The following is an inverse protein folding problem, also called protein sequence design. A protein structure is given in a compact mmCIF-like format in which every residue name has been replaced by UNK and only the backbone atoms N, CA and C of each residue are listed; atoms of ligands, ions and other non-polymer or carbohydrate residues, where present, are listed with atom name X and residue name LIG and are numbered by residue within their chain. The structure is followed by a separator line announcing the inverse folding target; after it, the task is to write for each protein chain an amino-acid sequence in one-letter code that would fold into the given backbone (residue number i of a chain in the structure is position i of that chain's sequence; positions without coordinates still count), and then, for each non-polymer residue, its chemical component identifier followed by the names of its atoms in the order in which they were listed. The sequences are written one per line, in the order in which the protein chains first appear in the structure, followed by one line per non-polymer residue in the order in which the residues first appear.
data_IF_977126077769
#
_entry.id   IF_977126077769
#
_cell.length_a   1.000
_cell.length_b   1.000
_cell.length_c   1.000
_cell.angle_alpha   90.00
_cell.angle_beta   90.00
_cell.angle_gamma   90.00
#
_symmetry.space_group_name_H-M   'P 1'
#
loop_
_entity.id
_entity.type
_entity.pdbx_description
1 polymer ?
#
# COMPACT_ATOMS: atom_id res chain seq x y z
N UNK A 1 -17.67 46.07 -35.44
CA UNK A 1 -17.16 47.12 -34.30
C UNK A 1 -16.24 47.03 -33.46
N UNK A 2 -14.58 47.25 -34.40
CA UNK A 2 -13.58 47.55 -34.10
C UNK A 2 -12.71 46.88 -33.06
N UNK A 3 -11.78 46.19 -33.59
CA UNK A 3 -10.29 45.51 -33.13
C UNK A 3 -9.60 47.04 -31.77
N UNK A 4 -9.14 46.34 -31.44
CA UNK A 4 -8.46 46.96 -30.73
C UNK A 4 -6.77 45.84 -30.22
N UNK A 5 -6.13 45.85 -31.54
CA UNK A 5 -4.89 45.20 -30.76
C UNK A 5 -4.30 46.27 -30.16
N UNK A 6 -3.04 45.68 -28.79
CA UNK A 6 -2.02 46.81 -28.32
C UNK A 6 -0.69 44.94 -28.13
N UNK A 7 0.51 45.71 -29.49
CA UNK A 7 1.67 44.69 -29.13
C UNK A 7 2.61 45.68 -28.49
N UNK A 8 3.22 44.70 -27.42
CA UNK A 8 4.85 45.54 -27.37
C UNK A 8 5.23 44.65 -25.99
N UNK A 9 6.31 44.06 -25.73
CA UNK A 9 7.80 44.17 -26.69
C UNK A 9 8.70 43.00 -25.91
N UNK A 10 9.55 42.26 -27.00
CA UNK A 10 10.37 41.89 -26.61
C UNK A 10 11.57 42.42 -26.12
N UNK A 11 12.04 41.95 -24.58
CA UNK A 11 13.46 42.56 -24.13
C UNK A 11 14.61 40.94 -23.85
N UNK A 12 15.24 40.80 -24.32
CA UNK A 12 15.71 39.63 -24.39
C UNK A 12 16.86 40.35 -23.73
N UNK A 13 18.14 39.11 -22.92
CA UNK A 13 18.87 39.65 -21.99
C UNK A 13 19.47 38.30 -21.45
N UNK A 14 20.39 37.64 -22.29
CA UNK A 14 21.20 36.48 -21.78
C UNK A 14 22.09 37.30 -20.66
N UNK A 15 22.82 36.72 -19.36
CA UNK A 15 23.49 36.81 -18.96
C UNK A 15 24.12 35.03 -18.09
N UNK A 16 25.10 34.96 -18.84
CA UNK A 16 25.80 34.00 -18.52
C UNK A 16 27.32 34.19 -17.45
N UNK A 17 27.18 33.47 -15.86
CA UNK A 17 27.83 34.05 -15.36
C UNK A 17 27.96 32.05 -14.01
N UNK A 18 29.17 31.21 -14.87
CA UNK A 18 29.90 30.61 -14.16
C UNK A 18 30.84 31.13 -12.59
N UNK A 19 29.96 30.85 -11.90
CA UNK A 19 30.98 30.57 -10.48
C UNK A 19 31.11 29.20 -9.82
N UNK A 20 32.46 28.44 -10.09
CA UNK A 20 32.58 27.60 -9.07
C UNK A 20 33.57 28.20 -8.22
N UNK A 21 32.84 27.91 -6.21
CA UNK A 21 33.34 28.08 -5.16
C UNK A 21 33.13 26.98 -4.44
N UNK A 22 34.21 25.85 -4.21
CA UNK A 22 34.12 25.49 -3.00
C UNK A 22 34.47 26.17 -1.70
N UNK A 23 33.42 25.62 -0.85
CA UNK A 23 33.52 26.27 0.40
C UNK A 23 32.48 25.59 1.26
N UNK A 24 33.28 24.47 2.47
CA UNK A 24 32.88 23.37 3.38
C UNK A 24 31.90 24.61 4.63
N UNK A 25 30.77 24.54 5.29
CA UNK A 25 30.40 24.26 6.63
C UNK A 25 29.29 24.39 6.52
N UNK A 26 28.51 23.29 7.12
CA UNK A 26 27.44 23.07 7.92
C UNK A 26 26.05 23.66 7.41
N UNK A 27 24.87 23.10 7.17
CA UNK A 27 23.47 23.53 7.43
C UNK A 27 23.10 21.73 6.66
N UNK A 28 22.18 21.30 8.10
CA UNK A 28 21.35 20.07 8.01
C UNK A 28 20.45 20.16 7.50
N UNK A 29 20.50 19.79 5.91
CA UNK A 29 19.27 19.15 5.49
C UNK A 29 19.02 17.95 5.87
N UNK A 30 18.24 17.71 6.26
CA UNK A 30 17.47 15.96 6.52
C UNK A 30 17.00 15.77 4.82
N UNK A 31 17.81 15.28 4.35
CA UNK A 31 17.09 14.47 2.89
C UNK A 31 16.74 13.25 4.08
N UNK A 32 15.72 12.97 3.42
CA UNK A 32 14.89 11.51 3.90
C UNK A 32 15.81 10.33 3.75
N UNK A 33 16.38 9.96 4.92
CA UNK A 33 17.31 8.63 4.96
C UNK A 33 16.58 7.51 3.95
N UNK A 34 16.76 7.32 3.10
CA UNK A 34 16.71 6.21 2.45
C UNK A 34 17.78 5.36 2.70
N UNK A 35 17.02 5.11 4.17
CA UNK A 35 17.68 3.75 4.92
C UNK A 35 18.40 2.44 3.90
N UNK A 36 19.44 2.16 4.18
CA UNK A 36 20.40 1.20 3.61
C UNK A 36 19.50 0.02 3.85
N UNK A 37 18.73 -0.20 3.70
CA UNK A 37 18.45 -1.63 3.93
C UNK A 37 19.21 -2.85 3.57
N UNK A 38 19.54 -3.49 4.22
CA UNK A 38 20.25 -4.59 4.20
C UNK A 38 20.01 -5.54 2.54
N UNK A 39 19.86 -5.09 1.54
CA UNK A 39 19.59 -6.10 0.47
C UNK A 39 18.20 -6.76 0.10
N UNK A 40 17.09 -6.58 1.83
CA UNK A 40 15.87 -7.05 1.77
C UNK A 40 15.20 -6.53 1.10
N UNK A 41 14.16 -7.07 0.68
CA UNK A 41 12.82 -6.34 -0.28
C UNK A 41 12.02 -6.10 0.54
N UNK A 42 11.36 -4.98 0.86
CA UNK A 42 11.15 -4.48 2.30
C UNK A 42 9.26 -4.55 1.72
N UNK A 43 8.53 -4.70 1.95
CA UNK A 43 6.82 -5.07 1.45
C UNK A 43 5.91 -4.47 2.79
N UNK A 44 4.80 -3.66 2.63
CA UNK A 44 4.15 -2.88 3.18
C UNK A 44 2.94 -3.90 3.29
N UNK A 45 2.40 -3.85 4.57
CA UNK A 45 0.92 -4.73 5.34
C UNK A 45 0.37 -3.71 6.02
N UNK A 46 -0.80 -3.38 5.48
CA UNK A 46 -1.78 -2.70 6.40
C UNK A 46 -2.74 -3.43 6.63
N UNK A 47 -3.59 -3.25 8.14
CA UNK A 47 -4.31 -4.08 8.69
C UNK A 47 -4.86 -3.56 9.40
N UNK A 48 -6.38 -4.17 9.66
CA UNK A 48 -7.48 -3.90 10.39
C UNK A 48 -7.37 -4.60 11.78
N UNK A 49 -6.76 -4.40 12.74
CA UNK A 49 -6.51 -5.26 14.15
C UNK A 49 -7.98 -6.32 14.40
N UNK A 50 -8.13 -6.95 13.89
CA UNK A 50 -9.34 -7.82 13.73
C UNK A 50 -8.74 -9.08 14.88
N UNK A 51 -7.61 -9.70 14.68
CA UNK A 51 -7.31 -10.95 15.02
C UNK A 51 -6.30 -10.34 16.35
N UNK A 52 -6.19 -9.01 16.75
CA UNK A 52 -4.93 -9.12 17.29
C UNK A 52 -4.66 -9.48 18.53
N UNK A 53 -5.72 -10.21 19.05
CA UNK A 53 -5.64 -10.77 20.65
C UNK A 53 -5.53 -12.11 21.10
N UNK A 54 -4.74 -13.25 20.91
CA UNK A 54 -4.91 -14.28 21.47
C UNK A 54 -5.44 -14.22 23.16
N UNK A 55 -5.30 -13.08 23.96
CA UNK A 55 -5.62 -13.07 25.46
C UNK A 55 -5.60 -11.59 25.40
N UNK A 56 -6.54 -11.07 26.34
CA UNK A 56 -6.90 -9.77 27.09
C UNK A 56 -5.92 -8.88 27.10
N UNK A 57 -4.67 -9.60 27.39
CA UNK A 57 -3.27 -8.92 27.98
C UNK A 57 -2.49 -8.40 26.70
N UNK A 58 -3.04 -8.87 25.55
CA UNK A 58 -1.99 -8.44 24.22
C UNK A 58 -2.10 -7.10 23.62
N UNK A 59 -1.16 -6.53 23.45
CA UNK A 59 -1.24 -5.28 22.33
C UNK A 59 -1.54 -5.51 21.15
N UNK A 60 -2.04 -4.68 20.54
CA UNK A 60 -2.82 -4.68 19.37
C UNK A 60 -1.75 -5.26 18.32
N UNK A 61 -2.22 -5.64 16.80
CA UNK A 61 -1.29 -6.05 16.02
C UNK A 61 -0.44 -7.40 16.41
N UNK A 62 0.08 -7.94 17.99
CA UNK A 62 0.79 -8.71 18.40
C UNK A 62 0.44 -10.14 17.52
N UNK A 63 -0.96 -10.61 16.61
CA UNK A 63 -1.39 -11.53 15.81
C UNK A 63 -0.57 -11.71 14.61
N UNK A 64 -0.67 -10.55 13.84
CA UNK A 64 0.06 -10.02 12.76
C UNK A 64 1.58 -10.30 12.58
N UNK A 65 1.88 -9.42 14.37
CA UNK A 65 3.24 -9.41 14.58
C UNK A 65 4.15 -11.34 14.57
N UNK A 66 3.08 -12.28 14.87
CA UNK A 66 4.00 -13.82 14.83
C UNK A 66 3.34 -14.16 13.08
N UNK A 67 2.63 -13.81 12.46
CA UNK A 67 2.47 -14.16 11.12
C UNK A 67 3.43 -13.46 10.58
N UNK A 68 4.13 -12.53 10.47
CA UNK A 68 5.16 -12.21 9.94
C UNK A 68 6.27 -12.51 10.13
N UNK A 69 7.12 -12.55 12.03
CA UNK A 69 8.10 -13.64 12.01
C UNK A 69 7.92 -14.81 11.50
N UNK A 70 6.82 -15.57 11.00
CA UNK A 70 6.62 -16.64 10.70
C UNK A 70 6.98 -16.27 8.84
N UNK A 71 6.88 -15.98 8.62
CA UNK A 71 6.85 -15.52 7.10
C UNK A 71 8.30 -15.22 6.57
N UNK A 72 8.85 -14.34 7.67
CA UNK A 72 10.13 -13.73 7.15
C UNK A 72 11.31 -15.08 7.66
N UNK A 73 10.78 -15.62 8.74
CA UNK A 73 12.01 -17.05 9.14
C UNK A 73 11.64 -17.85 7.38
N UNK A 74 11.13 -17.96 7.10
CA UNK A 74 10.67 -18.82 5.59
C UNK A 74 11.32 -18.31 4.69
N UNK A 75 11.18 -16.72 4.51
CA UNK A 75 11.57 -15.72 3.04
C UNK A 75 12.60 -14.97 3.88
N UNK A 76 14.05 -14.94 4.31
CA UNK A 76 14.97 -14.34 5.38
C UNK A 76 15.72 -12.91 4.01
N UNK A 77 14.87 -12.86 2.16
CA UNK A 77 15.69 -11.36 2.10
C UNK A 77 13.95 -10.86 1.68
N UNK A 78 12.98 -11.20 2.85
CA UNK A 78 11.78 -10.73 2.82
C UNK A 78 12.11 -9.75 3.87
N UNK A 79 11.59 -8.11 4.53
CA UNK A 79 10.82 -7.75 5.22
C UNK A 79 9.89 -7.24 5.39
N UNK A 80 8.71 -7.39 6.27
CA UNK A 80 7.68 -7.32 6.47
C UNK A 80 7.03 -5.54 7.17
N UNK A 81 6.87 -4.46 7.48
CA UNK A 81 6.49 -3.44 7.83
C UNK A 81 4.91 -3.51 7.96
N UNK A 82 4.51 -3.44 9.31
CA UNK A 82 3.15 -3.69 9.78
C UNK A 82 2.47 -2.26 9.89
N UNK A 83 1.60 -2.01 9.05
CA UNK A 83 0.68 -0.82 9.26
C UNK A 83 -0.56 -0.84 10.37
N UNK A 84 -0.95 -1.30 11.75
CA UNK A 84 -2.47 -1.24 11.83
C UNK A 84 -3.37 -0.11 11.61
N UNK A 85 -4.51 -0.57 11.34
CA UNK A 85 -5.41 0.85 10.96
C UNK A 85 -6.66 1.00 11.74
N UNK A 86 -6.77 2.22 12.44
CA UNK A 86 -7.69 2.48 12.80
C UNK A 86 -9.55 2.30 11.65
N UNK A 87 -9.97 1.59 12.84
CA UNK A 87 -11.57 1.67 12.45
C UNK A 87 -12.37 2.59 11.87
N UNK A 88 -12.17 3.87 12.76
CA UNK A 88 -13.20 4.87 12.69
C UNK A 88 -12.43 5.62 11.05
N UNK A 89 -11.00 6.18 11.56
CA UNK A 89 -10.29 6.88 9.87
C UNK A 89 -9.48 5.90 8.99
N UNK A 90 -9.84 4.73 9.08
CA UNK A 90 -9.27 3.57 8.23
C UNK A 90 -9.23 3.31 7.30
N UNK A 91 -10.86 3.64 6.66
CA UNK A 91 -11.65 3.56 5.25
C UNK A 91 -11.21 4.56 4.31
N UNK A 92 -11.24 6.24 5.15
CA UNK A 92 -11.02 7.05 4.69
C UNK A 92 -9.17 6.98 4.01
N UNK A 93 -8.24 6.74 5.33
CA UNK A 93 -6.91 6.51 4.91
C UNK A 93 -6.72 6.06 3.92
N UNK A 94 -7.01 4.27 3.63
CA UNK A 94 -6.94 3.24 2.62
C UNK A 94 -7.44 4.25 1.10
N UNK A 95 -8.54 4.82 1.09
CA UNK A 95 -8.63 4.97 -0.08
C UNK A 95 -8.29 6.49 -0.69
N UNK A 96 -7.35 7.39 0.37
CA UNK A 96 -6.76 8.01 -0.39
C UNK A 96 -5.47 7.76 -0.06
N UNK A 97 -5.10 6.89 0.17
CA UNK A 97 -3.61 6.52 -0.34
C UNK A 97 -3.74 6.00 -1.50
N UNK A 98 -4.97 4.95 -1.90
CA UNK A 98 -5.16 3.98 -3.18
C UNK A 98 -5.17 5.15 -3.98
N UNK A 99 -6.06 6.16 -4.05
CA UNK A 99 -5.61 7.29 -4.70
C UNK A 99 -4.78 8.57 -4.77
N UNK A 100 -3.65 8.44 -4.19
CA UNK A 100 -2.09 9.08 -4.21
C UNK A 100 -1.89 7.61 -4.48
N UNK A 101 -1.58 7.21 -5.23
CA UNK A 101 -0.84 5.48 -5.62
C UNK A 101 0.48 5.16 -4.12
N UNK A 102 -0.34 5.36 -3.10
CA UNK A 102 0.72 5.49 -2.15
C UNK A 102 0.22 3.99 -1.10
N UNK A 103 -0.85 3.29 -1.72
CA UNK A 103 -1.49 2.10 -0.95
C UNK A 103 -0.04 1.50 -0.49
N UNK A 104 -0.50 0.20 0.17
CA UNK A 104 0.65 -0.91 1.02
C UNK A 104 0.61 -1.89 -0.33
N UNK A 105 1.63 -2.70 -0.16
CA UNK A 105 1.41 -3.76 -0.89
C UNK A 105 0.51 -4.96 -0.89
N UNK A 106 0.11 -5.27 0.68
CA UNK A 106 -0.69 -6.27 0.92
C UNK A 106 -1.42 -5.17 2.02
N UNK A 107 -2.73 -5.16 2.05
CA UNK A 107 -3.77 -4.70 2.42
C UNK A 107 -4.71 -6.00 2.93
N UNK A 108 -5.02 -5.59 4.16
CA UNK A 108 -6.08 -6.27 5.27
C UNK A 108 -7.47 -5.78 5.63
N UNK A 109 -8.73 -5.82 4.46
CA UNK A 109 -9.56 -5.34 5.01
C UNK A 109 -11.39 -5.95 5.06
N UNK A 110 -12.23 -5.49 4.85
CA UNK A 110 -13.29 -5.92 4.86
C UNK A 110 -13.60 -6.21 3.47
N UNK A 111 -14.52 -7.32 3.34
CA UNK A 111 -14.50 -7.77 2.05
C UNK A 111 -15.00 -7.14 0.76
N UNK A 112 -16.47 -5.84 0.86
CA UNK A 112 -17.01 -5.27 0.48
C UNK A 112 -15.97 -3.74 -0.28
N UNK A 113 -15.31 -3.42 1.03
CA UNK A 113 -14.37 -2.22 0.05
C UNK A 113 -13.84 -3.16 -0.79
N UNK A 114 -12.76 -4.40 -0.22
CA UNK A 114 -11.67 -5.12 -1.49
C UNK A 114 -11.92 -5.06 -2.64
N UNK A 115 -13.37 -5.98 -2.60
CA UNK A 115 -14.14 -5.98 -3.93
C UNK A 115 -14.58 -5.00 -4.46
N UNK A 116 -14.77 -3.47 -4.57
CA UNK A 116 -14.80 -2.43 -4.94
C UNK A 116 -13.35 -2.33 -5.27
N UNK A 117 -12.13 -1.85 -4.56
CA UNK A 117 -11.17 -1.57 -5.20
C UNK A 117 -10.65 -2.33 -6.74
N UNK A 118 -11.27 -3.68 -6.36
CA UNK A 118 -10.58 -4.56 -7.12
C UNK A 118 -11.53 -4.20 -8.86
N UNK A 119 -12.48 -3.94 -8.55
CA UNK A 119 -13.62 -3.53 -9.80
C UNK A 119 -12.86 -1.89 -10.10
N UNK A 120 -12.86 -1.56 -9.71
CA UNK A 120 -12.18 -0.15 -10.19
C UNK A 120 -10.35 -0.40 -11.00
N UNK A 121 -9.76 -1.80 -10.62
CA UNK A 121 -8.67 -1.45 -11.10
C UNK A 121 -7.25 -0.94 -10.46
N UNK A 122 -7.88 -1.00 -9.15
CA UNK A 122 -6.78 -0.74 -7.81
C UNK A 122 -6.42 -1.63 -7.01
N UNK A 123 -6.52 -3.01 -7.67
CA UNK A 123 -5.61 -4.22 -6.82
C UNK A 123 -5.75 -5.21 -7.99
N UNK A 124 -4.00 -5.60 -7.28
CA UNK A 124 -4.09 -7.01 -8.90
C UNK A 124 -4.52 -8.29 -8.42
N UNK A 125 -4.81 -9.01 -9.62
CA UNK A 125 -5.85 -9.91 -9.88
C UNK A 125 -5.01 -11.26 -8.74
N UNK A 126 -5.91 -12.33 -8.27
CA UNK A 126 -5.58 -13.06 -7.33
C UNK A 126 -5.86 -14.53 -7.80
N UNK A 127 -6.03 -14.17 -9.60
CA UNK A 127 -7.08 -15.78 -9.73
C UNK A 127 -5.44 -16.91 -9.73
N UNK A 128 -4.17 -17.07 -10.01
CA UNK A 128 -3.27 -18.00 -9.69
C UNK A 128 -3.48 -18.46 -7.91
N UNK A 129 -3.55 -18.36 -6.78
CA UNK A 129 -3.98 -18.19 -5.72
C UNK A 129 -4.80 -19.30 -5.41
N UNK A 130 -6.11 -19.12 -6.71
CA UNK A 130 -7.59 -20.05 -6.70
C UNK A 130 -7.39 -21.31 -6.88
N UNK A 131 -6.29 -22.33 -6.52
CA UNK A 131 -6.26 -23.41 -7.15
C UNK A 131 -6.94 -24.39 -6.73
N UNK A 132 -7.35 -25.36 -7.50
CA UNK A 132 -8.15 -26.65 -6.77
C UNK A 132 -8.23 -26.83 -5.79
N UNK A 133 -6.85 -27.08 -5.23
CA UNK A 133 -6.57 -27.65 -3.82
C UNK A 133 -7.49 -26.66 -2.40
N UNK A 134 -6.50 -25.47 -2.57
CA UNK A 134 -7.56 -24.25 -2.05
C UNK A 134 -8.86 -24.44 -2.37
N UNK A 135 -9.66 -24.10 -3.74
CA UNK A 135 -11.13 -24.31 -3.61
C UNK A 135 -11.79 -25.31 -3.10
N UNK A 136 -11.04 -26.67 -2.70
CA UNK A 136 -11.50 -27.31 -2.30
C UNK A 136 -11.36 -27.45 -0.71
N UNK A 137 -10.32 -26.70 -0.35
CA UNK A 137 -10.23 -26.68 1.22
C UNK A 137 -10.81 -25.83 2.20
N UNK A 138 -11.09 -24.79 1.08
CA UNK A 138 -12.32 -23.96 1.62
C UNK A 138 -13.92 -25.08 1.46
N UNK A 139 -13.76 -25.39 1.02
CA UNK A 139 -15.34 -26.33 0.77
C UNK A 139 -16.54 -25.07 0.97
N UNK A 140 -16.52 -24.07 0.66
CA UNK A 140 -17.45 -22.79 0.69
C UNK A 140 -18.02 -22.24 -0.55
N UNK A 141 -18.67 -22.74 -1.68
CA UNK A 141 -18.37 -21.78 -2.61
C UNK A 141 -18.82 -20.13 -2.80
N UNK A 142 -19.63 -19.80 -1.55
CA UNK A 142 -20.45 -18.52 -1.04
C UNK A 142 -19.28 -17.78 -0.69
N UNK A 143 -17.80 -18.27 -0.44
CA UNK A 143 -16.98 -17.25 0.24
C UNK A 143 -16.09 -17.46 -0.81
N UNK A 144 -15.82 -18.07 -1.91
CA UNK A 144 -15.14 -18.15 -3.32
C UNK A 144 -16.03 -17.32 -4.22
N UNK A 145 -17.08 -17.37 -4.28
CA UNK A 145 -17.74 -16.21 -5.35
C UNK A 145 -17.29 -14.69 -4.39
N UNK A 146 -17.50 -15.01 -3.01
CA UNK A 146 -17.70 -13.83 -2.46
C UNK A 146 -16.45 -12.52 -2.80
N UNK A 147 -15.13 -13.69 -2.44
CA UNK A 147 -13.80 -12.69 -3.37
C UNK A 147 -13.55 -12.36 -4.78
N UNK A 148 -14.61 -12.54 -5.33
CA UNK A 148 -14.49 -12.18 -7.19
C UNK A 148 -15.48 -11.32 -7.36
N UNK A 149 -14.92 -10.84 -8.53
CA UNK A 149 -15.77 -9.67 -9.44
C UNK A 149 -15.92 -10.51 -10.45
N UNK A 150 -16.74 -11.15 -11.01
CA UNK A 150 -16.68 -11.67 -12.17
C UNK A 150 -15.92 -13.03 -12.16
N UNK A 151 -15.13 -12.86 -13.17
CA UNK A 151 -13.80 -14.10 -13.50
C UNK A 151 -12.47 -13.98 -12.73
N UNK A 152 -12.66 -12.84 -11.85
CA UNK A 152 -11.12 -11.96 -11.22
C UNK A 152 -11.18 -12.24 -9.69
N UNK A 153 -10.45 -13.04 -8.97
CA UNK A 153 -10.13 -12.77 -7.24
C UNK A 153 -9.51 -11.58 -7.06
N UNK A 154 -9.73 -11.24 -6.08
CA UNK A 154 -9.20 -9.83 -5.74
C UNK A 154 -9.13 -9.71 -4.01
N UNK A 155 -9.78 -10.66 -3.48
CA UNK A 155 -9.25 -11.34 -2.27
C UNK A 155 -9.13 -12.66 -1.76
N UNK A 156 -8.10 -12.86 -1.30
CA UNK A 156 -8.09 -14.58 -0.38
C UNK A 156 -8.55 -14.30 1.11
N UNK A 157 -9.57 -15.25 0.96
CA UNK A 157 -10.51 -15.32 2.21
C UNK A 157 -8.97 -16.15 3.56
N UNK A 158 -9.20 -15.50 4.45
CA UNK A 158 -8.58 -16.16 5.29
C UNK A 158 -9.06 -16.74 6.48
N UNK A 159 -10.32 -16.39 6.75
CA UNK A 159 -11.60 -16.50 8.22
C UNK A 159 -12.64 -16.58 7.38
N UNK A 160 -13.81 -16.89 7.84
CA UNK A 160 -15.50 -16.53 7.55
C UNK A 160 -15.98 -16.26 9.19
N UNK A 161 -16.62 -15.18 9.27
CA UNK A 161 -17.45 -15.23 10.34
C UNK A 161 -18.60 -16.20 10.18
N UNK A 162 -19.58 -16.85 11.10
CA UNK A 162 -20.82 -17.31 10.91
C UNK A 162 -22.10 -15.97 10.48
#
# INVERSE_FOLDING_TARGET
MRMKKILCSLVAGAAILSLAACGNSGGSNKSADSGNSSGKTEITWWAFPVFTQKKASDGVGTYEKEIIKAFEKANPDIKVKLETIDFKSGPEKITTAIEAGTAPDVLFDAPGRIIQYGKNGKLAELNDLFTNDFVKDVNNNQIIQASKAGDKAYMYPISSAP
#
